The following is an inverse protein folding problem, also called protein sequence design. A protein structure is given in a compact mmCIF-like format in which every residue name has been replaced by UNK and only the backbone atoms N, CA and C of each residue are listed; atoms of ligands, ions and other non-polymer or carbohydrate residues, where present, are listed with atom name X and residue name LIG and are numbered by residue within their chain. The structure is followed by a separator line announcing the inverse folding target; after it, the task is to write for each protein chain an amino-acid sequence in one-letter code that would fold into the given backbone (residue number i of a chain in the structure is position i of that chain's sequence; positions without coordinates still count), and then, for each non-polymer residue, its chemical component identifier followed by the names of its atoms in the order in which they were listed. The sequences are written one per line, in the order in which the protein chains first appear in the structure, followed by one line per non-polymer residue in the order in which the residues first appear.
data_IF_151183387001
#
_entry.id   IF_151183387001
#
_cell.length_a   1.000
_cell.length_b   1.000
_cell.length_c   1.000
_cell.angle_alpha   90.00
_cell.angle_beta   90.00
_cell.angle_gamma   90.00
#
_symmetry.space_group_name_H-M   'P 1'
#
loop_
_entity.id
_entity.type
_entity.pdbx_description
1 polymer ?
#
# COMPACT_ATOMS: atom_id res chain seq x y z
N UNK A 1 -43.72 -0.79 58.04
CA UNK A 1 -41.95 -0.25 58.05
C UNK A 1 -41.42 -0.92 57.42
N UNK A 2 -41.62 -1.80 56.37
CA UNK A 2 -40.42 -2.59 55.41
C UNK A 2 -40.48 -2.78 54.20
N UNK A 3 -41.35 -1.91 53.52
CA UNK A 3 -41.31 -1.78 52.09
C UNK A 3 -40.60 -0.44 51.20
N UNK A 4 -40.76 0.41 52.72
CA UNK A 4 -40.23 1.53 52.40
C UNK A 4 -38.41 1.83 52.45
N UNK A 5 -38.12 0.49 53.30
CA UNK A 5 -36.45 0.36 53.22
C UNK A 5 -35.96 -0.05 51.81
N UNK A 6 -37.17 -0.83 51.55
CA UNK A 6 -36.17 -1.45 50.17
C UNK A 6 -36.34 -0.40 49.16
N UNK A 7 -37.03 0.66 49.12
CA UNK A 7 -37.11 1.73 47.88
C UNK A 7 -35.64 2.48 48.04
N UNK A 8 -35.15 2.54 49.24
CA UNK A 8 -34.31 3.52 48.85
C UNK A 8 -32.52 2.84 49.22
N UNK A 9 -32.83 1.30 49.30
CA UNK A 9 -31.32 0.42 48.90
C UNK A 9 -31.24 0.44 47.53
N UNK A 10 -32.68 0.35 46.94
CA UNK A 10 -33.12 0.41 45.29
C UNK A 10 -32.01 1.44 44.63
N UNK A 11 -32.10 2.87 44.78
CA UNK A 11 -31.96 4.23 44.77
C UNK A 11 -30.42 4.47 44.95
N UNK A 12 -29.87 4.10 45.68
CA UNK A 12 -28.41 3.76 46.24
C UNK A 12 -27.40 3.09 45.02
N UNK A 13 -28.43 2.02 44.53
CA UNK A 13 -27.36 0.87 43.46
C UNK A 13 -27.54 1.49 42.13
N UNK A 14 -28.49 2.73 42.38
CA UNK A 14 -28.08 3.36 40.66
C UNK A 14 -27.54 4.37 40.68
N UNK A 15 -26.93 5.41 41.81
CA UNK A 15 -26.29 6.23 41.86
C UNK A 15 -24.44 5.67 41.45
N UNK A 16 -24.04 3.97 42.42
CA UNK A 16 -23.15 3.56 41.53
C UNK A 16 -22.74 2.67 40.60
N UNK A 17 -24.21 3.14 39.63
CA UNK A 17 -23.82 2.53 37.87
C UNK A 17 -23.70 3.62 36.89
N UNK A 18 -23.72 4.73 37.48
CA UNK A 18 -22.90 5.81 36.50
C UNK A 18 -21.65 6.26 36.88
N UNK A 19 -20.61 5.26 37.02
CA UNK A 19 -19.75 5.02 36.58
C UNK A 19 -19.35 5.50 35.33
N UNK A 20 -19.53 6.60 34.97
CA UNK A 20 -19.25 7.32 33.51
C UNK A 20 -17.97 6.74 32.69
N UNK A 21 -18.01 5.63 32.23
CA UNK A 21 -16.73 4.67 31.12
C UNK A 21 -17.09 5.79 29.92
N UNK A 22 -16.30 7.11 30.17
CA UNK A 22 -15.65 7.56 29.00
C UNK A 22 -14.74 6.69 28.75
N UNK A 23 -14.92 6.53 27.68
CA UNK A 23 -13.75 6.11 26.89
C UNK A 23 -13.16 7.71 26.35
N UNK A 24 -12.25 8.29 26.16
CA UNK A 24 -11.64 9.18 26.14
C UNK A 24 -11.36 8.37 24.74
N UNK A 25 -12.46 9.08 23.60
CA UNK A 25 -11.46 9.22 22.29
C UNK A 25 -10.45 9.56 22.12
N UNK A 26 -9.11 9.36 22.37
CA UNK A 26 -8.01 10.43 22.94
C UNK A 26 -7.44 9.14 21.09
N UNK A 27 -8.17 9.64 20.31
CA UNK A 27 -7.74 9.07 18.89
C UNK A 27 -6.21 9.24 18.58
N UNK A 28 -5.24 7.93 18.57
CA UNK A 28 -3.83 8.03 18.95
C UNK A 28 -3.48 9.06 17.60
N UNK A 29 -2.57 9.85 18.43
CA UNK A 29 -1.70 10.15 17.12
C UNK A 29 -0.34 9.90 16.63
N UNK A 30 -1.12 9.29 15.41
CA UNK A 30 -0.29 8.72 14.40
C UNK A 30 0.55 9.83 13.29
N UNK A 31 2.12 9.67 13.46
CA UNK A 31 2.48 10.09 12.53
C UNK A 31 3.48 9.01 11.69
N UNK A 32 3.59 9.18 10.70
CA UNK A 32 3.96 8.23 9.41
C UNK A 32 5.37 8.55 9.44
N UNK A 33 5.98 7.87 9.01
CA UNK A 33 7.75 7.40 8.78
C UNK A 33 7.77 8.36 7.75
N UNK A 34 8.68 9.62 7.82
CA UNK A 34 9.22 10.41 6.68
C UNK A 34 10.63 9.86 6.11
N UNK A 35 11.01 10.04 4.70
CA UNK A 35 12.24 10.07 4.34
C UNK A 35 12.91 11.42 4.55
N UNK A 36 13.97 11.70 4.88
CA UNK A 36 14.77 12.86 5.51
C UNK A 36 16.18 12.80 5.31
N UNK A 37 17.20 13.26 4.26
CA UNK A 37 18.29 13.50 4.49
C UNK A 37 18.94 14.98 4.53
N UNK A 38 19.13 15.19 6.49
CA UNK A 38 19.34 16.64 7.08
C UNK A 38 20.36 16.45 6.43
N UNK A 39 20.65 17.72 5.79
CA UNK A 39 21.78 18.53 5.04
C UNK A 39 23.14 17.37 4.61
N UNK A 40 22.95 16.17 4.61
CA UNK A 40 24.24 15.73 4.06
C UNK A 40 24.09 15.64 2.12
N UNK A 41 24.95 16.06 1.55
CA UNK A 41 24.81 15.92 0.17
C UNK A 41 25.92 14.84 0.03
N UNK A 42 24.53 13.67 -0.74
CA UNK A 42 25.36 12.30 -1.23
C UNK A 42 25.50 12.50 -2.92
N UNK A 43 26.92 12.25 -3.14
CA UNK A 43 27.51 12.51 -4.45
C UNK A 43 26.76 14.28 -4.89
N UNK A 44 27.64 14.80 -4.17
CA UNK A 44 27.18 16.56 -4.54
C UNK A 44 25.74 16.76 -4.61
N UNK A 45 24.91 16.22 -3.99
CA UNK A 45 23.19 16.35 -3.94
C UNK A 45 22.67 16.71 -2.84
N UNK A 46 21.67 17.63 -2.57
CA UNK A 46 20.79 16.90 -1.31
C UNK A 46 19.38 16.41 -1.92
N UNK A 47 18.41 15.30 -1.87
CA UNK A 47 17.48 14.51 -2.30
C UNK A 47 16.44 14.99 -0.91
N UNK A 48 15.25 16.14 -1.27
CA UNK A 48 14.53 16.18 -0.76
C UNK A 48 12.95 15.51 -0.31
N UNK A 49 13.24 14.57 -1.10
CA UNK A 49 11.72 13.69 -0.88
C UNK A 49 13.10 12.36 -1.87
N UNK A 50 12.44 11.26 -1.29
CA UNK A 50 12.27 9.94 -1.28
C UNK A 50 12.38 9.23 -2.99
N UNK A 51 11.71 10.19 -3.77
CA UNK A 51 11.28 9.92 -5.45
C UNK A 51 12.38 10.16 -5.91
N UNK A 52 13.04 12.08 -5.35
CA UNK A 52 14.31 12.27 -6.32
C UNK A 52 14.94 10.95 -6.00
N UNK A 53 15.26 10.67 -4.71
CA UNK A 53 16.48 9.62 -4.38
C UNK A 53 16.44 8.56 -5.28
N UNK A 54 15.40 8.14 -5.26
CA UNK A 54 14.83 7.18 -6.22
C UNK A 54 15.13 7.20 -7.58
N UNK A 55 14.91 7.82 -8.27
CA UNK A 55 14.99 8.65 -9.26
C UNK A 55 16.40 8.78 -10.29
N UNK A 56 17.12 8.94 -8.86
CA UNK A 56 19.04 9.21 -9.17
C UNK A 56 19.46 7.61 -9.01
N UNK A 57 18.93 7.07 -8.19
CA UNK A 57 19.90 5.69 -8.18
C UNK A 57 19.27 4.87 -8.18
N UNK A 58 17.88 4.76 -9.01
CA UNK A 58 17.58 3.61 -9.53
C UNK A 58 17.87 3.65 -11.12
N UNK A 59 18.66 2.25 -11.71
CA UNK A 59 18.59 1.80 -12.86
C UNK A 59 18.08 0.54 -13.47
N UNK A 60 18.03 1.17 -14.97
CA UNK A 60 16.85 0.15 -15.46
C UNK A 60 17.75 -1.29 -15.27
N UNK A 61 17.17 -2.69 -15.47
CA UNK A 61 18.28 -3.66 -15.47
C UNK A 61 18.74 -4.23 -16.67
N UNK A 62 19.69 -4.60 -17.19
CA UNK A 62 19.82 -4.39 -18.58
C UNK A 62 19.07 -5.68 -19.21
N UNK A 63 19.10 -7.28 -17.88
CA UNK A 63 18.67 -7.74 -18.74
C UNK A 63 16.89 -7.54 -18.57
N UNK A 64 16.28 -7.06 -18.52
CA UNK A 64 14.78 -6.17 -18.36
C UNK A 64 14.29 -5.57 -19.75
N UNK A 65 15.95 -4.84 -19.67
CA UNK A 65 15.70 -3.76 -21.39
C UNK A 65 15.78 -5.11 -22.53
N UNK A 66 16.85 -5.59 -22.05
CA UNK A 66 17.06 -6.45 -23.47
C UNK A 66 15.84 -7.88 -23.78
N UNK A 67 14.86 -7.37 -22.89
CA UNK A 67 13.66 -8.71 -23.09
C UNK A 67 12.30 -7.59 -22.94
N UNK A 68 12.65 -6.23 -23.17
CA UNK A 68 11.73 -4.89 -22.81
C UNK A 68 10.15 -5.31 -21.72
N UNK A 69 10.98 -5.94 -20.83
CA UNK A 69 9.86 -5.80 -19.71
C UNK A 69 9.67 -4.81 -19.02
N UNK A 70 8.13 -4.34 -18.89
CA UNK A 70 7.70 -3.71 -17.93
C UNK A 70 6.76 -3.40 -17.23
N UNK A 71 6.78 -2.30 -16.37
CA UNK A 71 5.85 -2.80 -15.46
C UNK A 71 6.02 -1.72 -13.96
N UNK A 72 5.08 -2.05 -12.80
CA UNK A 72 4.90 -1.13 -11.73
C UNK A 72 5.44 -2.26 -10.52
N UNK A 73 6.93 -2.23 -10.49
CA UNK A 73 6.86 -2.69 -8.56
C UNK A 73 6.30 -1.51 -7.71
N UNK A 74 5.58 -2.79 -6.80
CA UNK A 74 5.17 -2.14 -5.33
C UNK A 74 5.82 -2.89 -4.46
N UNK A 75 6.37 -2.28 -3.56
CA UNK A 75 7.26 -2.92 -2.93
C UNK A 75 6.79 -2.08 -1.24
N UNK A 76 6.06 -2.85 -0.21
CA UNK A 76 6.37 -2.55 1.65
C UNK A 76 7.26 -3.16 1.97
N UNK A 77 7.58 -1.95 3.10
CA UNK A 77 8.31 -2.30 3.70
C UNK A 77 8.50 -2.15 5.24
N UNK A 78 9.42 -2.53 6.82
CA UNK A 78 8.93 -1.39 7.86
C UNK A 78 9.76 -0.47 7.88
N UNK A 79 9.77 0.72 8.17
CA UNK A 79 10.59 1.30 8.69
C UNK A 79 10.79 1.64 10.37
N UNK A 80 12.42 1.27 10.74
CA UNK A 80 12.33 1.21 12.35
C UNK A 80 12.37 2.24 12.92
N UNK A 81 12.49 2.10 14.59
CA UNK A 81 12.42 3.16 15.40
C UNK A 81 13.86 3.68 15.16
N UNK A 82 14.63 3.13 14.46
CA UNK A 82 16.13 3.53 14.07
C UNK A 82 16.48 4.38 13.08
N UNK A 83 15.17 4.57 11.99
CA UNK A 83 15.09 4.67 10.51
C UNK A 83 15.51 3.76 9.71
N UNK A 84 15.84 2.48 10.32
CA UNK A 84 16.72 1.20 8.85
C UNK A 84 15.13 1.03 8.41
N UNK A 85 15.49 0.43 6.78
CA UNK A 85 14.53 -0.12 6.26
C UNK A 85 14.87 -1.94 6.50
N UNK A 86 13.45 -2.39 6.71
CA UNK A 86 13.51 -4.45 6.51
C UNK A 86 12.40 -4.56 6.24
N UNK A 87 12.30 -5.97 6.23
CA UNK A 87 10.74 -6.70 6.07
C UNK A 87 10.08 -6.13 4.47
N UNK A 88 11.36 -6.10 3.34
CA UNK A 88 10.55 -6.45 2.08
C UNK A 88 9.56 -7.04 1.59
N UNK A 89 8.61 -7.06 1.06
CA UNK A 89 7.82 -7.55 0.63
C UNK A 89 6.79 -6.86 -0.62
N UNK A 90 7.17 -7.78 -1.96
CA UNK A 90 6.45 -7.22 -3.37
C UNK A 90 5.04 -7.30 -3.06
N UNK A 91 4.20 -6.59 -3.31
CA UNK A 91 2.75 -6.41 -3.40
C UNK A 91 2.42 -6.62 -5.05
N UNK A 92 3.17 -6.06 -5.88
CA UNK A 92 3.19 -6.29 -7.37
C UNK A 92 4.59 -6.31 -7.78
N UNK A 93 5.08 -7.51 -8.13
CA UNK A 93 6.32 -7.18 -9.20
C UNK A 93 6.02 -7.21 -10.70
N UNK A 94 6.91 -6.91 -11.39
CA UNK A 94 6.86 -7.19 -12.56
C UNK A 94 8.36 -8.11 -13.17
N UNK A 95 9.10 -7.85 -12.86
CA UNK A 95 10.01 -9.09 -12.72
C UNK A 95 11.30 -9.33 -11.58
N UNK A 96 11.48 -10.40 -11.12
CA UNK A 96 12.56 -10.67 -10.02
C UNK A 96 13.89 -9.56 -10.26
N UNK A 97 14.39 -9.20 -12.06
CA UNK A 97 15.50 -8.36 -11.55
C UNK A 97 15.70 -7.17 -11.12
N UNK A 98 13.85 -6.01 -11.55
CA UNK A 98 13.41 -4.93 -11.09
C UNK A 98 13.22 -5.28 -9.42
N UNK A 99 12.56 -6.34 -9.26
CA UNK A 99 12.95 -6.33 -7.72
C UNK A 99 14.33 -5.91 -7.21
N UNK A 100 15.60 -7.11 -7.43
CA UNK A 100 16.94 -6.59 -6.93
C UNK A 100 17.22 -5.32 -6.92
N UNK A 101 16.93 -4.68 -8.27
CA UNK A 101 17.17 -3.02 -8.01
C UNK A 101 16.43 -2.25 -6.76
N UNK A 102 15.64 -2.63 -7.08
CA UNK A 102 14.29 -1.63 -6.16
C UNK A 102 14.63 -1.66 -5.03
N UNK A 103 14.68 -2.83 -4.47
CA UNK A 103 15.43 -3.77 -3.28
C UNK A 103 16.82 -2.69 -3.02
N UNK A 104 17.61 -2.96 -3.82
CA UNK A 104 19.40 -2.25 -3.47
C UNK A 104 18.84 -1.00 -3.32
N UNK A 105 18.21 -0.20 -4.12
CA UNK A 105 18.37 1.11 -3.93
C UNK A 105 17.50 1.59 -2.83
N UNK A 106 16.33 1.14 -1.90
CA UNK A 106 15.75 0.59 -0.85
C UNK A 106 16.69 0.81 -0.03
N UNK A 107 17.42 -0.41 0.27
CA UNK A 107 18.15 -0.50 1.41
C UNK A 107 19.65 0.82 1.41
N UNK A 108 20.27 1.84 0.58
CA UNK A 108 20.48 2.66 0.37
C UNK A 108 19.86 3.86 1.28
N UNK A 109 18.40 3.76 1.65
CA UNK A 109 18.09 4.86 2.32
C UNK A 109 17.60 4.60 3.74
N UNK A 110 18.53 3.17 4.13
CA UNK A 110 18.41 2.98 5.72
C UNK A 110 18.94 3.80 6.52
N UNK A 111 18.77 4.04 7.39
CA UNK A 111 18.88 5.60 8.26
C UNK A 111 18.62 6.84 7.99
N UNK A 112 17.95 6.74 6.84
CA UNK A 112 17.55 8.35 6.04
C UNK A 112 16.38 8.25 6.37
N UNK A 113 15.58 7.88 7.09
CA UNK A 113 13.82 7.90 7.60
C UNK A 113 13.97 8.50 9.32
N UNK A 114 12.88 9.45 9.31
CA UNK A 114 12.24 9.93 10.45
C UNK A 114 11.27 8.51 9.96
N UNK A 115 11.78 8.17 11.75
CA UNK A 115 10.74 7.23 12.31
C UNK A 115 9.55 7.29 12.76
N UNK A 116 8.02 6.50 12.39
CA UNK A 116 6.65 6.98 13.11
C UNK A 116 6.28 6.70 14.32
N UNK A 117 5.70 7.48 14.51
CA UNK A 117 4.87 7.59 16.01
C UNK A 117 3.78 7.50 16.47
N UNK A 118 3.45 6.72 17.24
CA UNK A 118 2.31 7.36 17.90
C UNK A 118 2.02 7.79 19.20
N UNK A 119 1.75 8.45 19.59
CA UNK A 119 1.79 9.36 20.63
C UNK A 119 3.18 9.91 20.99
N UNK A 120 3.83 10.64 19.94
CA UNK A 120 5.09 10.21 20.10
C UNK A 120 6.15 9.50 20.31
N UNK A 121 5.47 8.34 20.70
CA UNK A 121 6.76 7.02 20.52
C UNK A 121 6.75 6.99 19.27
N UNK A 122 7.97 6.42 19.00
CA UNK A 122 8.57 6.27 18.25
C UNK A 122 8.46 4.44 18.14
N UNK A 123 7.81 4.06 16.75
CA UNK A 123 7.24 2.50 16.41
C UNK A 123 7.31 2.55 14.92
N UNK A 124 7.88 0.90 14.92
CA UNK A 124 8.42 0.15 13.71
C UNK A 124 6.83 0.90 13.02
N UNK A 125 6.88 0.92 11.62
CA UNK A 125 5.83 1.29 10.65
C UNK A 125 5.83 0.93 9.19
N UNK A 126 5.20 0.10 8.71
CA UNK A 126 5.15 -0.06 6.99
C UNK A 126 4.74 1.04 6.85
N UNK A 127 5.91 0.70 5.92
CA UNK A 127 5.57 1.84 3.54
C UNK A 127 5.74 1.45 2.37
N UNK A 128 4.62 1.66 1.82
CA UNK A 128 4.98 1.25 0.22
C UNK A 128 5.45 2.40 -0.48
N UNK A 129 5.97 1.71 -1.53
CA UNK A 129 6.56 2.66 -2.75
C UNK A 129 5.79 1.71 -4.10
N UNK A 130 5.82 2.78 -5.32
CA UNK A 130 4.97 2.34 -6.39
C UNK A 130 6.17 2.88 -7.05
N UNK A 131 7.23 2.30 -8.25
CA UNK A 131 7.91 2.81 -9.05
C UNK A 131 7.67 1.81 -10.31
N UNK A 132 7.20 3.01 -11.71
CA UNK A 132 7.00 2.40 -12.73
C UNK A 132 8.10 2.71 -14.07
N UNK A 133 8.40 1.05 -14.00
CA UNK A 133 9.71 0.24 -15.33
C UNK A 133 9.08 1.03 -16.50
N UNK A 134 9.04 1.87 -17.03
CA UNK A 134 8.70 2.44 -18.52
C UNK A 134 10.17 1.86 -19.77
N UNK A 135 9.52 1.05 -20.50
CA UNK A 135 10.50 1.20 -21.92
C UNK A 135 10.66 2.33 -22.61
N UNK A 136 9.40 3.56 -23.02
CA UNK A 136 9.66 4.89 -23.56
C UNK A 136 8.87 5.44 -22.68
N UNK A 137 8.95 6.78 -22.98
CA UNK A 137 8.10 8.02 -22.32
C UNK A 137 6.60 8.14 -22.93
N UNK A 138 6.44 7.65 -23.92
CA UNK A 138 5.30 7.04 -24.63
C UNK A 138 4.12 5.98 -24.22
N UNK A 139 4.91 5.24 -23.57
CA UNK A 139 4.26 3.89 -22.86
C UNK A 139 2.57 4.63 -21.91
N UNK A 140 1.88 4.58 -22.20
CA UNK A 140 0.34 5.31 -21.64
C UNK A 140 -0.02 3.96 -20.82
N UNK A 141 0.67 3.26 -19.52
CA UNK A 141 0.42 2.43 -18.40
C UNK A 141 -1.34 2.32 -18.50
N UNK A 142 -1.41 3.55 -18.20
CA UNK A 142 -3.41 3.63 -18.06
C UNK A 142 -4.22 3.02 -19.31
N UNK A 143 -3.84 3.35 -20.51
CA UNK A 143 -4.39 2.70 -21.58
C UNK A 143 -4.17 1.53 -22.07
N UNK A 144 -2.70 1.01 -21.37
CA UNK A 144 -2.60 -0.33 -21.42
C UNK A 144 -3.39 -1.49 -20.58
N UNK A 145 -3.56 -0.53 -19.09
CA UNK A 145 -4.24 -1.48 -18.37
C UNK A 145 -5.81 -1.14 -18.50
N UNK A 146 -6.46 -0.42 -19.20
CA UNK A 146 -7.69 -0.70 -19.82
C UNK A 146 -7.65 -1.03 -21.22
N UNK A 147 -7.11 -1.71 -21.61
CA UNK A 147 -7.24 -2.63 -22.78
C UNK A 147 -7.06 -4.10 -22.35
N UNK A 148 -6.12 -4.15 -21.28
CA UNK A 148 -6.34 -5.58 -20.31
C UNK A 148 -7.51 -5.89 -19.89
N UNK A 149 -8.58 -4.77 -18.70
CA UNK A 149 -9.50 -4.58 -18.40
C UNK A 149 -10.81 -4.82 -19.18
N UNK A 150 -10.73 -4.23 -20.49
CA UNK A 150 -11.56 -4.72 -21.33
C UNK A 150 -11.89 -6.17 -22.24
N UNK A 151 -10.33 -6.72 -22.64
CA UNK A 151 -10.50 -7.88 -22.36
C UNK A 151 -10.48 -9.28 -22.11
N UNK A 152 -10.36 -8.79 -20.51
CA UNK A 152 -10.79 -9.70 -19.41
C UNK A 152 -12.06 -9.77 -19.19
N UNK A 153 -12.49 -8.07 -19.26
CA UNK A 153 -14.43 -8.42 -19.22
C UNK A 153 -15.15 -9.05 -20.22
N UNK A 154 -14.28 -9.55 -21.48
CA UNK A 154 -14.86 -9.86 -22.60
C UNK A 154 -14.75 -11.48 -22.93
N UNK A 155 -13.73 -11.70 -22.26
CA UNK A 155 -13.17 -13.21 -21.51
C UNK A 155 -14.18 -14.12 -20.75
N UNK A 156 -14.45 -12.99 -19.51
CA UNK A 156 -15.81 -12.97 -18.06
C UNK A 156 -16.90 -13.51 -18.91
N UNK A 157 -17.24 -12.39 -20.22
CA UNK A 157 -18.49 -12.61 -20.84
C UNK A 157 -18.83 -13.99 -21.43
N UNK A 158 -17.71 -14.70 -22.10
CA UNK A 158 -17.49 -15.74 -22.90
C UNK A 158 -17.25 -16.95 -21.92
N UNK A 159 -17.69 -16.95 -20.79
CA UNK A 159 -17.37 -17.95 -19.71
C UNK A 159 -15.96 -18.62 -18.91
N UNK A 160 -14.89 -17.87 -19.85
CA UNK A 160 -13.46 -17.94 -20.38
C UNK A 160 -12.61 -17.21 -18.64
N UNK A 161 -12.87 -17.70 -17.50
CA UNK A 161 -12.72 -17.13 -16.24
C UNK A 161 -11.20 -17.26 -15.96
N UNK A 162 -10.40 -18.52 -16.64
CA UNK A 162 -8.72 -18.27 -16.17
C UNK A 162 -8.27 -17.30 -17.36
N UNK A 163 -8.81 -16.99 -18.47
CA UNK A 163 -8.23 -16.24 -19.47
C UNK A 163 -8.65 -14.79 -18.92
N UNK A 164 -9.54 -14.60 -18.52
CA UNK A 164 -10.20 -13.69 -18.04
C UNK A 164 -8.90 -12.87 -17.07
N UNK A 165 -8.97 -13.70 -15.87
CA UNK A 165 -7.84 -13.22 -15.02
C UNK A 165 -6.75 -13.32 -15.50
N UNK A 166 -5.67 -13.85 -16.33
CA UNK A 166 -4.63 -13.34 -17.38
C UNK A 166 -4.72 -12.12 -17.36
N UNK A 167 -6.05 -11.47 -17.96
CA UNK A 167 -6.03 -10.17 -18.70
C UNK A 167 -5.58 -9.36 -17.34
N UNK A 168 -6.13 -9.61 -16.74
CA UNK A 168 -6.73 -8.76 -15.21
C UNK A 168 -4.96 -8.49 -14.41
N UNK A 169 -4.74 -9.32 -14.61
CA UNK A 169 -3.21 -10.21 -13.98
C UNK A 169 -2.51 -8.76 -14.87
N UNK A 170 -1.91 -9.05 -16.07
CA UNK A 170 -1.64 -8.03 -16.74
C UNK A 170 -2.17 -6.39 -17.09
N UNK A 171 -3.21 -6.18 -16.59
CA UNK A 171 -3.66 -4.67 -16.53
C UNK A 171 -3.15 -4.30 -15.22
N UNK A 172 -2.92 -5.44 -13.81
CA UNK A 172 -2.27 -5.08 -12.73
C UNK A 172 -0.69 -4.41 -12.58
N UNK A 173 0.05 -5.89 -13.69
CA UNK A 173 1.06 -5.16 -13.93
C UNK A 173 1.78 -3.65 -13.92
N UNK A 174 0.43 -3.08 -14.95
CA UNK A 174 0.90 -1.76 -15.51
C UNK A 174 0.30 -0.81 -13.89
N UNK A 175 -0.88 -1.11 -13.50
CA UNK A 175 -1.48 -0.68 -12.71
C UNK A 175 -2.03 -1.24 -11.43
N UNK A 176 -0.83 -1.43 -10.23
CA UNK A 176 -0.87 -2.24 -9.50
C UNK A 176 -2.49 -2.10 -8.32
N UNK A 177 -2.14 -0.52 -8.28
CA UNK A 177 -3.35 0.29 -7.33
C UNK A 177 -4.57 0.10 -7.59
N UNK A 178 -4.92 -0.23 -9.35
CA UNK A 178 -5.83 0.33 -9.78
C UNK A 178 -7.48 -0.93 -9.13
N UNK A 179 -8.17 -0.15 -8.58
CA UNK A 179 -9.41 -0.96 -8.31
C UNK A 179 -10.54 -1.38 -8.84
N UNK A 180 -10.75 -1.13 -10.02
CA UNK A 180 -11.48 -1.71 -11.06
C UNK A 180 -10.85 -2.86 -11.68
N UNK A 181 -9.70 -2.89 -11.57
CA UNK A 181 -8.79 -4.38 -11.86
C UNK A 181 -8.83 -5.25 -10.95
N UNK A 182 -8.40 -4.85 -9.72
CA UNK A 182 -8.56 -6.06 -8.48
C UNK A 182 -10.23 -6.16 -7.96
N UNK A 183 -11.08 -5.71 -8.04
CA UNK A 183 -12.56 -6.18 -8.21
C UNK A 183 -12.61 -7.04 -9.27
N UNK A 184 -12.72 -6.72 -10.32
CA UNK A 184 -12.75 -7.63 -11.36
C UNK A 184 -11.95 -8.87 -11.51
N UNK A 185 -10.89 -9.06 -11.20
CA UNK A 185 -9.88 -10.50 -10.55
C UNK A 185 -10.60 -10.73 -9.63
N UNK A 186 -10.92 -9.79 -8.45
CA UNK A 186 -11.27 -10.88 -7.54
C UNK A 186 -12.60 -11.75 -7.47
N UNK A 187 -13.75 -10.82 -8.21
CA UNK A 187 -14.57 -11.66 -8.63
C UNK A 187 -14.82 -12.94 -9.34
N UNK A 188 -13.50 -13.15 -10.40
CA UNK A 188 -13.22 -13.56 -11.56
C UNK A 188 -12.70 -15.28 -10.78
N UNK A 189 -11.68 -14.66 -9.57
CA UNK A 189 -11.34 -15.34 -8.65
C UNK A 189 -11.95 -16.38 -8.13
N UNK A 190 -12.85 -15.56 -7.50
CA UNK A 190 -14.00 -16.60 -6.07
C UNK A 190 -15.01 -17.24 -7.42
N UNK A 191 -15.45 -16.51 -8.42
CA UNK A 191 -16.24 -17.88 -9.59
C UNK A 191 -15.50 -18.98 -10.02
N UNK A 192 -14.41 -19.33 -10.21
CA UNK A 192 -13.39 -20.36 -9.66
C UNK A 192 -13.11 -21.08 -9.17
N UNK A 193 -13.12 -20.73 -7.23
CA UNK A 193 -13.16 -21.22 -6.49
C UNK A 193 -11.58 -20.86 -5.69
N UNK A 194 -11.12 -19.91 -6.37
CA UNK A 194 -10.08 -19.29 -5.60
C UNK A 194 -10.19 -18.04 -4.81
N UNK A 195 -10.38 -18.68 -3.54
CA UNK A 195 -11.27 -17.62 -2.74
C UNK A 195 -9.56 -16.60 -1.94
N UNK A 196 -8.76 -17.68 -1.79
CA UNK A 196 -7.60 -16.87 -1.11
C UNK A 196 -7.09 -15.95 -1.92
N UNK A 197 -6.65 -15.69 -3.52
CA UNK A 197 -6.46 -14.93 -4.18
C UNK A 197 -7.37 -13.75 -3.94
N UNK A 198 -9.02 -14.20 -4.26
CA UNK A 198 -9.91 -13.06 -3.92
C UNK A 198 -9.89 -12.43 -2.75
N UNK A 199 -9.61 -12.73 -1.91
CA UNK A 199 -9.06 -12.27 -0.38
C UNK A 199 -8.30 -11.63 -0.85
N UNK A 200 -6.93 -11.68 -1.05
CA UNK A 200 -6.06 -10.84 -1.25
C UNK A 200 -6.55 -9.38 -2.13
N UNK A 201 -7.33 -10.02 -2.81
CA UNK A 201 -6.97 -8.61 -3.68
C UNK A 201 -8.21 -7.59 -2.89
N UNK A 202 -9.58 -8.23 -2.19
CA UNK A 202 -10.08 -7.77 -1.40
C UNK A 202 -9.31 -6.67 -0.41
N UNK A 203 -8.56 -7.60 0.60
CA UNK A 203 -7.59 -6.85 1.17
C UNK A 203 -6.57 -5.94 0.82
N UNK A 204 -6.24 -5.67 -0.41
CA UNK A 204 -5.69 -4.59 -1.45
C UNK A 204 -6.79 -3.54 -1.43
N UNK A 205 -7.89 -3.30 -1.43
CA UNK A 205 -8.87 -3.01 -1.77
C UNK A 205 -8.88 -1.77 -0.52
N UNK A 206 -9.48 -2.52 0.50
CA UNK A 206 -9.58 -1.87 1.83
C UNK A 206 -8.83 -1.15 2.31
N UNK A 207 -7.27 -1.85 2.16
CA UNK A 207 -5.70 -0.92 2.32
C UNK A 207 -5.78 0.32 1.38
N UNK A 208 -6.38 0.26 0.53
CA UNK A 208 -6.55 1.55 -0.31
C UNK A 208 -7.24 2.39 -0.26
N UNK A 209 -8.27 2.09 0.22
CA UNK A 209 -9.43 3.04 0.84
C UNK A 209 -10.71 2.70 -0.17
N UNK A 210 -11.05 2.11 -0.30
CA UNK A 210 -12.10 1.87 -1.41
C UNK A 210 -13.48 1.80 -1.18
N UNK A 211 -13.40 1.37 0.62
CA UNK A 211 -14.74 0.84 0.39
C UNK A 211 -14.87 2.13 2.15
N UNK A 212 -14.17 3.45 2.60
CA UNK A 212 -13.96 3.83 4.14
C UNK A 212 -15.17 5.11 3.19
N UNK A 213 -16.18 5.37 3.52
CA UNK A 213 -16.97 6.25 3.87
C UNK A 213 -16.33 7.53 5.02
N UNK A 214 -16.08 8.53 5.00
CA UNK A 214 -15.14 9.58 5.95
C UNK A 214 -14.06 9.57 6.43
N UNK A 215 -12.83 10.05 6.12
CA UNK A 215 -12.47 11.67 7.21
C UNK A 215 -11.68 10.55 8.10
N UNK A 216 -10.82 9.83 8.10
CA UNK A 216 -9.00 10.21 9.08
C UNK A 216 -8.53 9.68 8.33
N UNK A 217 -7.99 9.28 6.89
CA UNK A 217 -7.34 8.98 5.65
C UNK A 217 -6.11 9.39 5.87
N UNK A 218 -5.54 9.42 6.99
CA UNK A 218 -3.60 9.82 6.76
C UNK A 218 -2.97 8.37 6.93
N UNK A 219 -3.83 7.44 6.13
CA UNK A 219 -2.83 5.80 6.00
C UNK A 219 -2.99 6.22 4.07
N UNK A 220 -3.76 6.88 3.35
CA UNK A 220 -3.53 7.37 1.88
C UNK A 220 -2.17 7.72 2.00
N UNK A 221 -1.40 7.10 2.10
CA UNK A 221 0.00 7.44 1.67
C UNK A 221 0.09 7.44 0.32
N UNK A 222 0.26 8.45 -0.24
CA UNK A 222 0.84 8.96 -1.35
C UNK A 222 1.68 7.43 -2.25
N UNK A 223 1.33 6.79 -2.76
CA UNK A 223 1.49 5.85 -3.01
C UNK A 223 2.57 6.62 -4.55
N UNK A 224 3.72 6.66 -3.95
CA UNK A 224 4.24 7.84 -5.15
C UNK A 224 4.87 7.03 -6.06
N UNK A 225 4.58 7.47 -6.96
CA UNK A 225 4.39 6.53 -8.48
C UNK A 225 6.08 7.21 -9.06
N UNK A 226 7.04 6.69 -9.18
CA UNK A 226 8.46 6.96 -9.65
C UNK A 226 8.62 6.27 -10.78
N UNK A 227 8.63 7.08 -12.07
CA UNK A 227 9.04 6.81 -13.48
C UNK A 227 10.39 6.71 -14.17
N UNK A 228 10.65 5.31 -14.10
CA UNK A 228 11.93 5.01 -14.60
C UNK A 228 11.85 4.68 -16.12
N UNK A 229 12.70 5.45 -16.67
CA UNK A 229 12.79 5.37 -18.30
C UNK A 229 13.90 4.54 -18.68
N UNK A 230 14.49 4.05 -19.40
CA UNK A 230 15.30 3.98 -20.52
C UNK A 230 15.77 4.99 -21.01
#
# INVERSE_FOLDING_TARGET
MKKSVIFLVAMAITVFATGQNQKTNDDDVIVNPTFSINGTLIQGRNYATIDEFLLNFIEYPQESVSWETQGTEVVSFVVTPSGEVTDFKFINSACPKMDEEVMRVLRLTSGKWQPGTINGKKVPMEKEISIAFKMHRSNDFVALAKNCLNKGNQMKTKGNLKKAIRFYDQGINYLPCEPTLLAARSISRNEIGDEAGANQDWMRLKKLGFFEDNMNNNNLKEVAVVEVFK
#
